data_IF_970440418464
#
_entry.id   IF_970440418464
#
_cell.length_a   1.000
_cell.length_b   1.000
_cell.length_c   1.000
_cell.angle_alpha   90.00
_cell.angle_beta   90.00
_cell.angle_gamma   90.00
#
_symmetry.space_group_name_H-M   'P 1'
#
loop_
_entity.id
_entity.type
_entity.pdbx_description
1 polymer ?
#
# COMPACT_ATOMS: atom_id res chain seq x y z
N UNK A 1 16.37 -30.19 -19.68
CA UNK A 1 15.66 -29.36 -20.26
C UNK A 1 14.02 -29.52 -19.88
N UNK A 2 13.66 -31.00 -19.46
CA UNK A 2 12.07 -31.10 -18.52
C UNK A 2 11.93 -30.10 -17.28
N UNK A 3 12.92 -29.72 -16.26
CA UNK A 3 12.97 -29.51 -15.13
C UNK A 3 13.17 -27.67 -15.47
N UNK A 4 12.76 -26.52 -16.58
CA UNK A 4 12.87 -25.80 -16.37
C UNK A 4 11.30 -25.56 -16.49
N UNK A 5 10.48 -26.18 -17.56
CA UNK A 5 8.94 -25.51 -18.06
C UNK A 5 8.26 -25.89 -16.38
N UNK A 6 8.34 -26.69 -15.73
CA UNK A 6 7.28 -26.96 -14.36
C UNK A 6 8.00 -26.15 -13.79
N UNK A 7 8.93 -25.43 -13.02
CA UNK A 7 9.58 -24.44 -12.92
C UNK A 7 9.07 -23.07 -12.81
N UNK A 8 8.74 -22.61 -14.15
CA UNK A 8 7.70 -21.59 -14.86
C UNK A 8 6.68 -21.83 -14.17
N UNK A 9 5.98 -22.45 -14.35
CA UNK A 9 4.25 -22.65 -14.70
C UNK A 9 4.64 -22.93 -13.28
N UNK A 10 5.14 -22.95 -12.07
CA UNK A 10 4.74 -23.23 -10.21
C UNK A 10 5.18 -21.67 -9.92
N UNK A 11 5.98 -20.66 -10.84
CA UNK A 11 6.43 -19.58 -10.67
C UNK A 11 4.92 -18.76 -10.70
N UNK A 12 4.59 -18.92 -12.36
CA UNK A 12 3.66 -17.84 -12.85
C UNK A 12 2.55 -18.24 -12.15
N UNK A 13 1.98 -19.96 -11.39
CA UNK A 13 1.09 -20.15 -10.52
C UNK A 13 1.18 -18.78 -9.03
N UNK A 14 2.01 -19.36 -8.63
CA UNK A 14 2.27 -18.34 -7.39
C UNK A 14 2.40 -16.99 -7.33
N UNK A 15 2.84 -16.50 -8.33
CA UNK A 15 2.65 -15.10 -8.44
C UNK A 15 1.18 -15.05 -9.14
N UNK A 16 0.03 -15.40 -9.44
CA UNK A 16 -1.46 -15.24 -9.90
C UNK A 16 -2.12 -15.60 -8.51
N UNK A 17 -1.70 -16.02 -7.40
CA UNK A 17 -2.26 -16.79 -6.34
C UNK A 17 -1.50 -15.32 -5.36
N UNK A 18 -0.58 -14.74 -5.15
CA UNK A 18 0.16 -13.71 -4.67
C UNK A 18 -0.63 -12.58 -4.98
N UNK A 19 -0.94 -12.72 -6.42
CA UNK A 19 -1.39 -11.20 -6.75
C UNK A 19 -2.89 -10.66 -6.73
N UNK A 20 -3.83 -12.25 -6.87
CA UNK A 20 -5.46 -11.82 -6.40
C UNK A 20 -5.63 -11.71 -4.48
N UNK A 21 -4.53 -12.17 -3.71
CA UNK A 21 -4.23 -12.30 -2.26
C UNK A 21 -3.94 -10.60 -1.54
N UNK A 22 -3.32 -9.83 -2.47
CA UNK A 22 -2.79 -8.81 -2.40
C UNK A 22 -4.02 -7.74 -1.62
N UNK A 23 -4.10 -7.34 -0.37
CA UNK A 23 -4.84 -6.61 -0.33
C UNK A 23 -4.41 -5.47 -0.82
N UNK A 24 -4.98 -4.71 -1.86
CA UNK A 24 -4.96 -2.70 -2.06
C UNK A 24 -5.24 -2.43 -0.54
N UNK A 25 -4.10 -2.17 0.01
CA UNK A 25 -4.41 -1.07 1.26
C UNK A 25 -4.76 -0.09 0.80
N UNK A 26 -6.02 0.12 0.37
CA UNK A 26 -6.71 1.04 0.37
C UNK A 26 -6.47 2.15 1.83
N UNK A 27 -6.21 3.18 1.93
CA UNK A 27 -5.87 3.76 3.30
C UNK A 27 -7.02 4.59 2.66
N UNK A 28 -8.05 4.11 3.51
CA UNK A 28 -9.79 5.19 4.16
C UNK A 28 -8.99 6.05 4.99
N UNK A 29 -8.78 7.23 3.96
CA UNK A 29 -9.22 8.51 4.87
C UNK A 29 -10.44 8.45 5.59
N UNK A 30 -10.05 9.45 7.02
CA UNK A 30 -11.13 9.52 7.49
C UNK A 30 -11.92 10.78 6.69
N UNK A 31 -13.14 10.84 6.97
CA UNK A 31 -13.80 11.98 6.17
C UNK A 31 -13.34 13.23 6.72
N UNK A 32 -13.50 14.22 5.52
CA UNK A 32 -13.14 15.74 5.75
C UNK A 32 -13.41 16.63 6.63
N UNK A 33 -13.15 17.36 7.68
CA UNK A 33 -13.92 17.65 8.66
C UNK A 33 -14.02 19.46 8.36
N UNK A 34 -13.67 20.24 7.54
CA UNK A 34 -14.18 21.11 7.10
C UNK A 34 -13.51 21.46 5.61
N UNK A 35 -14.60 22.47 5.00
CA UNK A 35 -14.16 22.87 3.46
C UNK A 35 -12.94 23.08 3.08
N UNK A 36 -11.98 23.48 3.54
CA UNK A 36 -10.83 24.07 3.20
C UNK A 36 -9.28 23.08 3.83
N UNK A 37 -10.14 21.72 4.36
CA UNK A 37 -9.31 21.09 4.88
C UNK A 37 -8.17 20.49 4.35
N UNK A 38 -6.95 20.37 3.86
CA UNK A 38 -6.17 19.80 3.04
C UNK A 38 -5.78 18.06 3.96
N UNK A 39 -5.70 16.85 3.23
CA UNK A 39 -5.18 15.79 3.73
C UNK A 39 -3.37 15.96 4.04
N UNK A 40 -2.76 15.96 4.67
CA UNK A 40 -1.58 15.94 4.93
C UNK A 40 -0.72 14.25 5.03
N UNK A 41 -0.66 13.36 3.56
CA UNK A 41 0.31 12.18 4.14
C UNK A 41 0.71 11.65 5.61
N UNK A 42 1.59 10.78 5.96
CA UNK A 42 2.12 10.94 7.34
C UNK A 42 3.35 11.02 6.85
N UNK A 43 4.42 11.36 7.66
CA UNK A 43 5.76 12.37 7.43
C UNK A 43 6.77 12.59 8.67
N UNK A 44 8.03 12.33 8.46
CA UNK A 44 9.00 12.96 9.54
C UNK A 44 8.84 14.21 10.11
N UNK A 45 8.50 14.87 11.12
CA UNK A 45 8.45 15.86 11.63
C UNK A 45 10.34 16.20 11.54
N UNK A 46 10.94 17.37 11.78
CA UNK A 46 12.29 17.78 11.79
C UNK A 46 12.95 17.53 13.11
N UNK A 47 12.12 16.77 13.92
CA UNK A 47 12.96 15.98 15.45
C UNK A 47 13.06 14.37 14.74
N UNK A 48 13.13 14.03 13.62
CA UNK A 48 12.87 12.75 13.69
C UNK A 48 11.69 11.93 13.78
N UNK A 49 10.33 12.30 14.31
CA UNK A 49 9.08 11.82 14.90
C UNK A 49 8.31 11.65 13.41
N UNK A 50 8.21 9.97 13.58
CA UNK A 50 6.89 9.75 12.79
C UNK A 50 5.77 10.46 12.88
N UNK A 51 5.02 11.10 11.67
CA UNK A 51 3.74 12.03 12.18
C UNK A 51 2.18 10.95 11.20
N UNK A 52 1.37 10.28 11.97
CA UNK A 52 0.61 9.75 10.97
C UNK A 52 -0.16 10.47 9.76
N UNK A 53 -0.74 9.82 8.63
CA UNK A 53 -1.50 10.84 7.97
C UNK A 53 -2.74 11.62 8.57
N UNK A 54 -2.97 13.09 8.21
CA UNK A 54 -4.07 13.75 9.14
C UNK A 54 -4.81 14.65 8.51
N UNK A 55 -5.65 15.52 8.78
CA UNK A 55 -5.95 17.12 8.01
C UNK A 55 -5.71 17.75 8.76
N UNK A 56 -4.80 18.77 8.09
CA UNK A 56 -4.95 20.24 8.37
C UNK A 56 -5.69 20.91 8.81
N UNK A 57 -5.34 21.85 9.49
CA UNK A 57 -6.71 22.89 9.74
C UNK A 57 -6.22 24.38 8.86
#
# INVERSE_FOLDING_TARGET
MRNSFFGLCIALVIALLIGCAHPQRHVKRPAKPHVHAVWIPGHYASAGKWIPGHWRR
#
